data_IF_131027004227
#
_entry.id   IF_131027004227
#
_cell.length_a   1.000
_cell.length_b   1.000
_cell.length_c   1.000
_cell.angle_alpha   90.00
_cell.angle_beta   90.00
_cell.angle_gamma   90.00
#
_symmetry.space_group_name_H-M   'P 1'
#
loop_
_entity.id
_entity.type
_entity.pdbx_description
1 polymer ?
#
# COMPACT_ATOMS: atom_id res chain seq x y z
N UNK A 1 17.91 -3.20 -10.52
CA UNK A 1 17.78 -3.39 -9.13
C UNK A 1 18.87 -3.00 -8.55
N UNK A 2 19.99 -3.51 -8.87
CA UNK A 2 21.51 -3.45 -8.23
C UNK A 2 21.71 -2.11 -8.24
N UNK A 3 21.86 -1.59 -9.07
CA UNK A 3 22.26 0.15 -8.84
C UNK A 3 21.03 1.04 -8.78
N UNK A 4 21.16 0.97 -7.11
CA UNK A 4 20.10 2.33 -6.62
C UNK A 4 21.08 3.23 -5.79
N UNK A 5 20.74 4.58 -6.04
CA UNK A 5 21.26 5.61 -5.59
C UNK A 5 22.16 5.45 -3.63
N UNK A 6 21.20 4.29 -3.21
CA UNK A 6 21.18 4.09 -2.15
C UNK A 6 21.63 2.74 -1.61
N UNK A 7 22.46 2.16 -2.61
CA UNK A 7 22.96 0.94 -3.06
C UNK A 7 22.11 -0.35 -3.09
N UNK A 8 22.61 -1.34 -2.73
CA UNK A 8 21.87 -2.34 -3.79
C UNK A 8 20.92 -3.35 -2.75
N UNK A 9 19.43 -2.84 -3.38
CA UNK A 9 17.96 -3.62 -2.75
C UNK A 9 18.26 -4.98 -3.08
N UNK A 10 18.20 -5.68 -1.81
CA UNK A 10 17.91 -7.06 -2.08
C UNK A 10 16.28 -7.58 -1.51
N UNK A 11 16.29 -8.67 -1.91
CA UNK A 11 14.97 -9.14 -1.53
C UNK A 11 14.07 -9.23 -0.06
N UNK A 12 14.68 -9.13 0.70
CA UNK A 12 14.93 -8.49 2.39
C UNK A 12 14.50 -6.89 2.32
N UNK A 13 15.22 -5.80 1.38
CA UNK A 13 14.45 -4.77 1.82
C UNK A 13 12.82 -4.72 1.32
N UNK A 14 12.42 -5.39 0.33
CA UNK A 14 11.47 -5.35 -0.37
C UNK A 14 10.21 -5.85 0.86
N UNK A 15 10.88 -7.14 1.32
CA UNK A 15 9.97 -7.45 2.99
C UNK A 15 9.67 -7.16 3.72
N UNK A 16 10.78 -6.35 4.02
CA UNK A 16 10.94 -4.95 5.20
C UNK A 16 9.55 -3.77 4.82
N UNK A 17 9.49 -3.32 3.41
CA UNK A 17 8.66 -2.07 3.56
C UNK A 17 7.45 -3.20 3.09
N UNK A 18 7.37 -4.02 2.86
CA UNK A 18 6.00 -4.81 2.97
C UNK A 18 5.38 -5.31 3.96
N UNK A 19 6.17 -6.25 5.04
CA UNK A 19 5.87 -5.51 6.46
C UNK A 19 5.52 -4.36 6.87
N UNK A 20 6.09 -3.25 6.86
CA UNK A 20 6.23 -2.14 7.82
C UNK A 20 4.27 -1.50 6.98
N UNK A 21 3.91 -1.80 5.65
CA UNK A 21 3.12 -1.54 4.80
C UNK A 21 1.78 -1.89 5.55
N UNK A 22 2.30 -3.36 5.28
CA UNK A 22 0.71 -4.60 6.24
C UNK A 22 0.88 -3.79 7.75
N UNK A 23 1.59 -3.74 8.57
CA UNK A 23 1.38 -2.95 10.11
C UNK A 23 0.29 -1.79 9.76
N UNK A 24 0.95 -0.76 9.33
CA UNK A 24 0.19 0.50 8.88
C UNK A 24 -1.17 0.32 8.33
N UNK A 25 -1.19 -0.40 7.77
CA UNK A 25 -2.25 -0.17 6.97
C UNK A 25 -3.72 -1.24 7.65
N UNK A 26 -3.10 -1.93 9.10
CA UNK A 26 -3.32 -2.76 10.11
C UNK A 26 -4.90 -3.39 9.26
N UNK A 27 -5.02 -3.96 8.52
CA UNK A 27 -6.10 -5.16 7.60
C UNK A 27 -5.47 -6.18 7.91
N UNK A 28 -4.35 -7.19 8.26
CA UNK A 28 -3.50 -8.43 8.30
C UNK A 28 -3.57 -8.52 9.93
N UNK A 29 -3.85 -10.13 10.02
CA UNK A 29 -3.43 -9.97 11.59
C UNK A 29 -2.03 -10.77 11.28
N UNK A 30 -1.65 -9.96 12.46
CA UNK A 30 0.16 -10.45 12.76
C UNK A 30 0.16 -11.98 12.88
N UNK A 31 -0.25 -12.60 12.83
CA UNK A 31 0.23 -14.02 12.64
C UNK A 31 0.08 -14.32 11.32
N UNK A 32 -0.66 -13.66 10.58
CA UNK A 32 -1.10 -14.63 9.03
C UNK A 32 0.17 -13.70 8.45
N UNK A 33 0.64 -12.42 8.84
CA UNK A 33 1.68 -11.60 8.22
C UNK A 33 3.49 -12.62 8.63
N UNK A 34 2.95 -13.15 9.49
CA UNK A 34 4.45 -14.12 9.62
C UNK A 34 4.58 -15.30 9.17
N UNK A 35 3.09 -16.23 9.13
CA UNK A 35 3.22 -17.08 8.24
C UNK A 35 3.57 -17.10 6.75
N UNK A 36 2.76 -15.88 6.04
CA UNK A 36 3.48 -15.32 4.77
C UNK A 36 4.82 -15.10 4.95
N UNK A 37 5.61 -14.38 5.54
CA UNK A 37 6.71 -13.99 5.25
C UNK A 37 7.85 -15.01 5.89
N UNK A 38 7.26 -16.13 6.56
CA UNK A 38 8.24 -17.57 7.07
C UNK A 38 9.00 -17.04 8.33
N UNK A 39 8.52 -16.28 9.08
CA UNK A 39 8.71 -15.75 10.08
C UNK A 39 8.41 -16.20 12.07
N UNK A 40 8.74 -16.48 12.65
CA UNK A 40 7.88 -15.84 13.85
C UNK A 40 7.40 -15.03 14.36
N UNK A 41 6.45 -14.85 15.16
CA UNK A 41 5.63 -13.76 15.67
C UNK A 41 6.70 -12.74 16.43
N UNK A 42 7.32 -13.40 17.02
CA UNK A 42 8.61 -12.68 17.90
C UNK A 42 9.42 -12.07 16.77
N UNK A 43 9.69 -12.19 16.10
CA UNK A 43 10.64 -11.80 15.52
C UNK A 43 10.23 -10.39 14.39
N UNK A 44 8.90 -10.61 14.53
CA UNK A 44 8.09 -9.31 13.95
C UNK A 44 7.98 -8.29 14.64
N UNK A 45 7.30 -8.56 16.07
CA UNK A 45 7.60 -8.20 17.49
C UNK A 45 8.24 -7.31 18.06
N UNK A 46 9.94 -8.00 17.88
CA UNK A 46 10.61 -7.36 17.94
C UNK A 46 11.56 -6.03 16.73
N UNK A 47 11.34 -7.27 15.82
CA UNK A 47 12.13 -6.14 14.92
C UNK A 47 10.90 -4.79 14.15
N UNK A 48 9.94 -4.90 14.47
CA UNK A 48 9.11 -3.72 13.97
C UNK A 48 8.16 -3.25 15.40
N UNK A 49 8.64 -3.35 16.38
CA UNK A 49 8.12 -2.68 17.96
C UNK A 49 8.58 -1.07 17.77
N UNK A 50 9.00 -0.33 16.95
CA UNK A 50 8.70 1.11 16.49
C UNK A 50 7.63 1.36 15.49
N UNK A 51 7.48 0.60 14.73
CA UNK A 51 5.91 0.82 13.67
C UNK A 51 4.45 0.75 14.83
N UNK A 52 4.46 -0.28 15.85
CA UNK A 52 3.43 -0.58 16.68
C UNK A 52 2.79 0.96 17.10
N UNK A 53 3.89 1.68 17.75
CA UNK A 53 3.35 2.69 18.62
C UNK A 53 2.73 3.74 17.79
N UNK A 54 3.41 3.85 16.96
CA UNK A 54 3.01 5.31 15.85
C UNK A 54 1.67 4.90 15.29
N UNK A 55 0.83 3.70 15.23
CA UNK A 55 -0.19 3.50 14.84
C UNK A 55 -1.31 3.87 16.07
N UNK A 56 -0.59 3.52 17.89
CA UNK A 56 -1.71 3.56 18.49
C UNK A 56 -1.35 4.95 19.21
N UNK A 57 -0.63 6.41 18.43
CA UNK A 57 -0.22 7.01 18.75
C UNK A 57 -1.73 7.74 19.05
N UNK A 58 -3.14 7.63 18.34
CA UNK A 58 -3.75 8.03 18.45
C UNK A 58 -4.86 7.99 19.81
N UNK A 59 -4.55 6.58 19.92
CA UNK A 59 -4.89 6.13 21.39
C UNK A 59 -4.15 6.73 22.56
N UNK A 60 -2.92 6.70 22.60
CA UNK A 60 -2.06 6.81 23.68
C UNK A 60 -1.50 8.34 23.77
N UNK A 61 -1.96 9.12 22.28
CA UNK A 61 -1.68 10.63 23.01
C UNK A 61 -2.55 11.26 23.81
N UNK A 62 -3.54 10.69 24.65
CA UNK A 62 -4.79 11.40 25.78
C UNK A 62 -5.61 12.28 24.67
N UNK A 63 -4.94 12.82 23.65
CA UNK A 63 -5.93 13.36 22.86
C UNK A 63 -7.11 13.17 22.19
N UNK A 64 -8.38 12.93 22.58
CA UNK A 64 -9.48 12.47 21.63
C UNK A 64 -9.57 13.75 20.46
N UNK A 65 -8.39 13.03 18.92
CA UNK A 65 -8.73 13.59 17.58
C UNK A 65 -9.86 13.00 17.13
N UNK A 66 -10.74 13.99 16.97
CA UNK A 66 -12.62 13.38 16.72
C UNK A 66 -11.64 13.04 15.07
N UNK A 67 -12.28 11.87 14.56
CA UNK A 67 -12.61 11.81 13.42
C UNK A 67 -13.34 12.12 12.56
N UNK A 68 -12.38 13.11 11.65
CA UNK A 68 -13.52 13.83 10.81
C UNK A 68 -13.89 12.72 9.68
N UNK A 69 -15.44 12.58 9.81
CA UNK A 69 -15.98 11.75 8.41
C UNK A 69 -15.02 11.95 7.03
N UNK A 70 -14.30 10.68 6.60
CA UNK A 70 -14.04 11.45 5.24
C UNK A 70 -15.16 11.86 4.03
N UNK A 71 -14.78 12.98 4.03
CA UNK A 71 -15.96 13.81 2.93
C UNK A 71 -15.70 13.02 1.89
N UNK A 72 -16.81 12.09 2.10
CA UNK A 72 -17.17 11.64 0.24
C UNK A 72 -17.17 12.51 -0.60
N UNK A 73 -16.49 13.02 -1.58
CA UNK A 73 -16.62 13.78 -2.51
C UNK A 73 -17.71 13.16 -3.81
N UNK A 74 -18.99 13.36 -3.08
CA UNK A 74 -19.70 13.15 -4.26
C UNK A 74 -19.79 13.76 -5.40
N UNK A 75 -18.95 12.64 -6.43
CA UNK A 75 -18.71 13.44 -7.82
C UNK A 75 -19.94 13.26 -8.71
N UNK A 76 -20.31 14.24 -9.49
CA UNK A 76 -21.60 14.38 -10.11
C UNK A 76 -21.40 13.07 -11.53
N UNK A 77 -22.57 12.74 -11.96
CA UNK A 77 -22.71 11.34 -12.76
C UNK A 77 -21.92 11.47 -13.78
N UNK A 78 -22.07 12.72 -14.60
CA UNK A 78 -21.45 13.62 -15.40
C UNK A 78 -19.62 13.52 -15.13
N UNK A 79 -19.12 14.08 -14.20
CA UNK A 79 -17.72 14.11 -14.09
C UNK A 79 -17.47 12.66 -13.66
N UNK A 80 -17.94 11.96 -13.17
CA UNK A 80 -17.71 10.20 -13.15
C UNK A 80 -18.00 9.37 -14.64
N UNK A 81 -18.55 9.76 -15.65
CA UNK A 81 -18.71 9.08 -17.38
C UNK A 81 -17.69 9.96 -17.63
N UNK A 82 -17.32 11.69 -17.60
CA UNK A 82 -16.03 12.10 -18.31
C UNK A 82 -14.78 11.25 -17.79
N UNK A 83 -14.89 11.20 -17.23
CA UNK A 83 -13.48 9.48 -16.19
C UNK A 83 -13.53 8.31 -16.54
N UNK A 84 -14.78 7.78 -17.12
CA UNK A 84 -15.21 6.41 -17.55
C UNK A 84 -14.70 6.65 -18.69
N UNK A 85 -14.99 7.41 -19.91
CA UNK A 85 -14.77 7.98 -21.13
C UNK A 85 -13.35 8.30 -21.87
N UNK A 86 -12.27 8.95 -20.77
CA UNK A 86 -11.61 9.16 -20.65
C UNK A 86 -10.60 7.61 -20.70
N UNK A 87 -10.85 7.04 -19.49
CA UNK A 87 -10.55 5.50 -18.96
C UNK A 87 -10.54 4.28 -20.06
N UNK A 88 -11.59 4.60 -20.99
CA UNK A 88 -11.93 3.41 -21.92
C UNK A 88 -11.08 4.01 -23.08
N UNK A 89 -10.18 5.63 -23.63
CA UNK A 89 -9.95 5.95 -24.59
C UNK A 89 -8.73 5.14 -24.28
N UNK A 90 -8.29 5.62 -23.08
CA UNK A 90 -6.57 5.19 -23.02
C UNK A 90 -6.53 3.63 -22.86
N UNK A 91 -7.45 3.13 -22.72
CA UNK A 91 -6.96 1.19 -22.55
C UNK A 91 -7.75 1.18 -23.69
N UNK A 92 -8.32 1.64 -24.58
CA UNK A 92 -8.06 1.68 -26.02
C UNK A 92 -6.94 1.40 -27.25
N UNK A 93 -6.40 2.88 -26.98
CA UNK A 93 -4.81 3.03 -27.68
C UNK A 93 -3.88 2.37 -26.90
N UNK A 94 -4.00 1.92 -25.70
CA UNK A 94 -2.90 1.15 -25.34
C UNK A 94 -3.32 -0.63 -25.78
N UNK A 95 -4.47 -1.20 -26.05
CA UNK A 95 -4.99 -2.17 -26.71
C UNK A 95 -4.61 -2.30 -28.06
N UNK A 96 -4.54 -1.26 -28.46
CA UNK A 96 -3.95 -1.15 -29.90
C UNK A 96 -2.66 -1.52 -29.93
N UNK A 97 -1.75 -0.35 -29.56
CA UNK A 97 -0.22 -0.14 -28.86
C UNK A 97 0.30 -1.91 -29.05
N UNK A 98 -0.43 -2.57 -27.86
CA UNK A 98 -0.20 -4.01 -27.25
C UNK A 98 -0.18 -4.83 -28.37
N UNK A 99 -1.09 -4.25 -29.35
CA UNK A 99 -1.58 -5.46 -30.80
C UNK A 99 -0.35 -5.04 -31.57
N UNK A 100 -0.44 -4.21 -31.66
CA UNK A 100 1.00 -3.72 -32.97
C UNK A 100 2.49 -4.02 -32.14
N UNK A 101 3.39 -3.82 -30.86
CA UNK A 101 4.22 -4.09 -30.13
C UNK A 101 4.62 -5.71 -29.87
N UNK A 102 3.52 -5.89 -29.57
CA UNK A 102 3.34 -7.59 -28.97
C UNK A 102 3.73 -7.06 -27.82
N UNK A 103 3.69 -8.63 -26.80
CA UNK A 103 4.05 -7.97 -25.52
C UNK A 103 5.60 -7.96 -24.70
N UNK A 104 6.08 -7.01 -24.62
CA UNK A 104 7.36 -6.94 -23.57
C UNK A 104 7.51 -8.20 -22.89
#
# INVERSE_FOLDING_TARGET
MKQSAHGVRTLYSLRHTYITWQLMSGEVCMKVLAKQCGTSLQMIEQHYSYVVPKMFTRELSGVKVRKSKPKKATRSPAALAKSHARLTKQFNEWVLEYKKRGCI
#
